data_IF_100224564359
#
_entry.id   IF_100224564359
#
_cell.length_a   1.000
_cell.length_b   1.000
_cell.length_c   1.000
_cell.angle_alpha   90.00
_cell.angle_beta   90.00
_cell.angle_gamma   90.00
#
_symmetry.space_group_name_H-M   'P 1'
#
loop_
_entity.id
_entity.type
_entity.pdbx_description
1 polymer ?
#
# COMPACT_ATOMS: atom_id res chain seq x y z
N UNK A 1 -68.53 -10.13 32.27
CA UNK A 1 -67.66 -10.61 33.06
C UNK A 1 -66.48 -11.41 31.93
N UNK A 2 -67.18 -11.62 30.97
CA UNK A 2 -66.20 -12.57 29.72
C UNK A 2 -65.79 -11.58 28.71
N UNK A 3 -66.19 -10.07 28.37
CA UNK A 3 -65.26 -9.23 27.37
C UNK A 3 -64.43 -8.68 28.21
N UNK A 4 -64.28 -8.53 29.37
CA UNK A 4 -63.30 -8.23 30.27
C UNK A 4 -62.00 -8.98 30.25
N UNK A 5 -62.02 -10.58 30.21
CA UNK A 5 -60.93 -10.95 29.70
C UNK A 5 -60.45 -11.62 28.59
N UNK A 6 -61.01 -11.06 27.73
CA UNK A 6 -60.90 -11.16 26.09
C UNK A 6 -59.44 -9.85 25.70
N UNK A 7 -59.98 -8.82 26.10
CA UNK A 7 -59.20 -7.69 25.93
C UNK A 7 -58.30 -7.90 26.67
N UNK A 8 -57.98 -8.59 27.84
CA UNK A 8 -56.99 -8.47 28.70
C UNK A 8 -55.33 -9.40 27.53
N UNK A 9 -56.45 -10.82 27.23
CA UNK A 9 -55.42 -11.61 26.67
C UNK A 9 -55.16 -11.20 25.12
N UNK A 10 -55.68 -10.26 24.69
CA UNK A 10 -55.44 -9.26 23.22
C UNK A 10 -53.95 -8.31 23.89
N UNK A 11 -54.51 -7.74 24.90
CA UNK A 11 -53.35 -6.66 25.05
C UNK A 11 -51.78 -7.36 25.60
N UNK A 12 -52.06 -8.64 26.40
CA UNK A 12 -50.78 -9.61 26.08
C UNK A 12 -50.06 -10.17 25.58
N UNK A 13 -51.17 -10.58 24.69
CA UNK A 13 -50.60 -10.82 23.38
C UNK A 13 -49.85 -10.03 22.35
N UNK A 14 -50.65 -8.43 22.42
CA UNK A 14 -49.89 -7.46 21.54
C UNK A 14 -48.40 -7.13 22.36
N UNK A 15 -48.92 -7.00 23.63
CA UNK A 15 -47.28 -6.56 24.36
C UNK A 15 -46.16 -7.51 24.34
N UNK A 16 -46.39 -8.69 24.29
CA UNK A 16 -45.73 -9.99 24.03
C UNK A 16 -44.96 -9.50 22.08
N UNK A 17 -45.88 -9.64 21.24
CA UNK A 17 -45.44 -9.35 19.72
C UNK A 17 -44.68 -8.24 19.80
N UNK A 18 -45.11 -7.01 20.83
CA UNK A 18 -44.56 -5.67 20.10
C UNK A 18 -42.61 -6.01 21.33
N UNK A 19 -42.54 -6.39 22.69
CA UNK A 19 -41.15 -7.09 23.08
C UNK A 19 -40.48 -7.70 22.23
N UNK A 20 -41.34 -8.92 21.31
CA UNK A 20 -40.16 -9.44 20.33
C UNK A 20 -39.61 -8.96 19.37
N UNK A 21 -40.50 -7.74 18.87
CA UNK A 21 -40.11 -6.48 17.40
C UNK A 21 -38.83 -5.98 17.76
N UNK A 22 -39.15 -5.68 19.19
CA UNK A 22 -37.99 -4.76 19.73
C UNK A 22 -36.97 -5.20 20.19
N UNK A 23 -36.82 -6.84 20.58
CA UNK A 23 -35.70 -7.71 20.52
C UNK A 23 -34.84 -7.77 19.54
N UNK A 24 -35.72 -8.07 17.87
CA UNK A 24 -35.36 -8.49 16.58
C UNK A 24 -34.85 -7.09 16.26
N UNK A 25 -35.25 -5.84 16.55
CA UNK A 25 -34.73 -4.77 15.88
C UNK A 25 -33.56 -4.43 16.53
N UNK A 26 -33.61 -4.48 17.96
CA UNK A 26 -32.42 -4.17 18.55
C UNK A 26 -31.08 -5.00 18.08
N UNK A 27 -31.51 -6.84 17.88
CA UNK A 27 -30.11 -7.66 17.09
C UNK A 27 -30.16 -7.41 15.92
N UNK A 28 -30.94 -7.08 15.05
CA UNK A 28 -30.75 -6.48 13.88
C UNK A 28 -29.41 -5.00 14.15
N UNK A 29 -30.11 -4.16 14.99
CA UNK A 29 -29.32 -3.01 14.76
C UNK A 29 -27.56 -3.08 14.80
N UNK A 30 -27.88 -4.09 16.42
CA UNK A 30 -26.49 -4.11 16.93
C UNK A 30 -25.66 -5.20 15.67
N UNK A 31 -26.08 -6.11 14.81
CA UNK A 31 -25.83 -6.96 13.82
C UNK A 31 -25.32 -6.11 12.51
N UNK A 32 -26.11 -5.15 12.11
CA UNK A 32 -25.75 -3.86 11.36
C UNK A 32 -24.67 -3.08 11.65
N UNK A 33 -24.65 -2.69 13.07
CA UNK A 33 -23.56 -1.71 13.71
C UNK A 33 -21.96 -2.85 13.58
N UNK A 34 -22.05 -3.73 14.17
CA UNK A 34 -21.17 -4.87 14.27
C UNK A 34 -20.69 -4.87 12.52
N UNK A 35 -21.73 -5.42 11.30
CA UNK A 35 -21.25 -5.25 9.98
C UNK A 35 -20.95 -4.11 9.27
N UNK A 36 -20.80 -2.91 9.92
CA UNK A 36 -20.23 -1.54 9.94
C UNK A 36 -18.86 -1.29 9.94
N UNK A 37 -18.21 -2.16 10.90
CA UNK A 37 -17.53 -1.82 11.65
C UNK A 37 -16.17 -2.50 11.31
N UNK A 38 -14.97 -1.95 11.23
CA UNK A 38 -13.94 -1.99 10.88
C UNK A 38 -13.10 -3.28 11.70
N UNK A 39 -12.96 -4.53 10.66
CA UNK A 39 -12.22 -5.61 11.74
C UNK A 39 -11.05 -5.08 12.15
N UNK A 40 -10.29 -5.51 12.87
CA UNK A 40 -8.97 -5.49 13.46
C UNK A 40 -8.02 -5.84 12.36
N UNK A 41 -7.37 -4.90 12.23
CA UNK A 41 -6.02 -5.76 11.00
C UNK A 41 -4.61 -5.61 11.93
N UNK A 42 -3.84 -6.69 11.53
CA UNK A 42 -2.59 -7.66 12.22
C UNK A 42 -1.24 -6.52 12.20
N UNK A 43 -0.41 -6.31 13.11
CA UNK A 43 1.20 -5.89 12.62
C UNK A 43 1.32 -6.97 13.26
N UNK A 44 2.90 -7.60 12.46
CA UNK A 44 3.74 -8.56 13.12
C UNK A 44 4.99 -7.34 13.45
N UNK A 45 5.56 -7.08 14.34
CA UNK A 45 6.91 -6.91 14.46
C UNK A 45 7.98 -7.63 14.55
N UNK A 46 8.96 -8.31 13.09
CA UNK A 46 9.61 -8.65 12.97
C UNK A 46 10.80 -8.50 13.68
N UNK A 47 11.71 -8.78 14.47
CA UNK A 47 13.08 -8.37 14.98
C UNK A 47 13.93 -9.88 14.63
N UNK A 48 14.55 -9.24 13.83
CA UNK A 48 15.60 -10.00 13.15
C UNK A 48 16.86 -10.14 12.66
N UNK A 49 17.77 -10.68 11.59
CA UNK A 49 18.89 -9.98 11.20
C UNK A 49 19.32 -11.48 9.87
N UNK A 50 20.12 -10.70 8.90
CA UNK A 50 20.43 -12.12 8.28
C UNK A 50 20.94 -12.96 8.40
N UNK A 51 22.31 -12.81 9.11
CA UNK A 51 23.24 -13.82 9.75
C UNK A 51 22.59 -14.29 10.29
N UNK A 52 21.52 -14.44 11.39
CA UNK A 52 21.19 -15.36 12.24
C UNK A 52 20.38 -16.61 11.99
N UNK A 53 20.65 -17.88 11.79
CA UNK A 53 20.42 -19.07 11.23
C UNK A 53 18.91 -19.42 11.63
N UNK A 54 18.09 -18.97 12.41
CA UNK A 54 16.74 -19.13 13.18
C UNK A 54 16.12 -18.08 11.98
N UNK A 55 16.31 -16.81 12.14
CA UNK A 55 15.72 -15.69 11.39
C UNK A 55 14.88 -15.81 10.44
N UNK A 56 15.90 -16.89 9.25
CA UNK A 56 15.59 -16.38 7.87
C UNK A 56 14.25 -18.17 8.40
N UNK A 57 13.84 -18.66 8.69
CA UNK A 57 12.80 -18.81 9.13
C UNK A 57 11.53 -18.62 9.53
N UNK A 58 12.05 -17.95 10.56
CA UNK A 58 11.12 -16.91 10.86
C UNK A 58 10.53 -15.74 9.90
N UNK A 59 10.96 -15.43 9.56
CA UNK A 59 10.90 -14.41 8.42
C UNK A 59 10.07 -15.00 6.49
N UNK A 60 10.47 -16.36 6.73
CA UNK A 60 9.72 -16.95 5.94
C UNK A 60 8.27 -17.51 6.39
N UNK A 61 8.62 -17.62 7.00
CA UNK A 61 6.83 -17.99 7.31
C UNK A 61 6.04 -16.85 7.76
N UNK A 62 6.37 -15.53 7.88
CA UNK A 62 5.73 -14.23 7.90
C UNK A 62 5.90 -14.19 6.56
N UNK A 63 6.48 -14.07 5.81
CA UNK A 63 6.20 -14.02 4.60
C UNK A 63 5.03 -14.86 3.81
N UNK A 64 5.44 -16.08 3.97
CA UNK A 64 3.75 -17.22 3.67
C UNK A 64 2.98 -16.74 4.17
N UNK A 65 2.67 -16.14 5.58
CA UNK A 65 1.17 -15.72 5.89
C UNK A 65 0.59 -14.13 5.51
N UNK A 66 1.68 -13.14 5.07
CA UNK A 66 1.50 -11.97 4.35
C UNK A 66 1.18 -12.30 2.92
N UNK A 67 1.40 -13.62 2.42
CA UNK A 67 0.84 -13.84 0.65
C UNK A 67 -0.45 -14.54 1.09
N UNK A 68 -0.71 -15.07 2.25
CA UNK A 68 -2.45 -15.57 2.39
C UNK A 68 -3.07 -14.45 2.97
N UNK A 69 -2.29 -13.85 3.93
CA UNK A 69 -3.54 -12.58 4.33
C UNK A 69 -3.22 -11.40 3.96
N UNK A 70 -3.22 -10.90 2.56
CA UNK A 70 -2.86 -9.55 2.43
C UNK A 70 -3.26 -8.52 2.92
N UNK A 71 -4.88 -8.37 3.06
CA UNK A 71 -5.90 -7.56 3.41
C UNK A 71 -5.81 -7.19 4.71
N UNK A 72 -5.64 -8.37 5.63
CA UNK A 72 -5.35 -8.07 7.07
C UNK A 72 -4.28 -8.35 8.12
N UNK A 73 -3.30 -8.39 7.41
CA UNK A 73 -1.91 -8.74 8.22
C UNK A 73 -0.77 -7.76 7.39
N UNK A 74 0.01 -7.09 8.23
CA UNK A 74 0.95 -6.27 7.94
C UNK A 74 2.26 -6.73 8.45
N UNK A 75 3.47 -6.63 8.37
CA UNK A 75 4.85 -6.60 8.71
C UNK A 75 5.53 -5.63 9.23
N UNK A 76 6.41 -5.21 9.80
CA UNK A 76 7.14 -4.38 10.02
C UNK A 76 8.64 -5.01 10.67
N UNK A 77 9.57 -5.36 9.47
CA UNK A 77 11.09 -5.95 9.55
C UNK A 77 11.95 -4.98 10.41
N UNK A 78 12.60 -5.35 11.37
CA UNK A 78 13.51 -4.46 12.53
C UNK A 78 14.91 -5.41 12.33
N UNK A 79 15.86 -5.09 11.84
CA UNK A 79 16.95 -5.54 11.89
C UNK A 79 18.20 -5.21 12.74
N UNK A 80 18.42 -6.48 13.48
CA UNK A 80 19.69 -5.96 14.25
C UNK A 80 21.03 -5.69 13.87
N UNK A 81 21.77 -4.89 13.70
CA UNK A 81 22.97 -4.66 13.05
C UNK A 81 23.88 -5.67 13.41
N UNK A 82 24.17 -6.30 14.79
CA UNK A 82 24.91 -7.24 14.97
C UNK A 82 24.66 -8.39 14.24
N UNK A 83 23.90 -9.48 13.44
CA UNK A 83 23.33 -9.93 12.35
C UNK A 83 23.02 -9.63 11.35
N UNK A 84 23.13 -8.42 10.90
CA UNK A 84 23.32 -7.79 9.54
C UNK A 84 24.19 -7.13 9.33
N UNK A 85 25.21 -7.85 7.80
CA UNK A 85 26.31 -7.46 7.33
C UNK A 85 26.34 -5.91 7.17
N UNK A 86 27.34 -4.85 7.84
CA UNK A 86 27.31 -3.51 7.59
C UNK A 86 27.33 -2.91 6.18
N UNK A 87 27.63 -4.05 5.06
CA UNK A 87 27.48 -3.66 3.66
C UNK A 87 25.96 -3.96 3.11
N UNK A 88 25.17 -4.37 3.45
CA UNK A 88 23.89 -5.00 3.64
C UNK A 88 22.76 -3.30 3.19
N UNK A 89 22.12 -3.56 2.03
CA UNK A 89 20.76 -2.37 1.81
C UNK A 89 19.72 -2.33 3.32
N UNK A 90 20.37 -2.92 4.41
CA UNK A 90 19.55 -2.91 5.55
C UNK A 90 19.73 -2.32 6.76
N UNK A 91 20.83 -1.31 6.94
CA UNK A 91 21.49 -1.04 7.94
C UNK A 91 21.28 0.39 8.43
N UNK A 92 20.11 1.10 7.23
CA UNK A 92 20.05 2.41 7.15
C UNK A 92 18.32 2.19 7.59
N UNK A 93 18.21 2.61 8.69
CA UNK A 93 16.84 2.41 9.25
C UNK A 93 17.07 4.34 10.43
N UNK A 94 16.55 5.28 9.24
CA UNK A 94 16.31 6.60 10.37
C UNK A 94 15.56 6.72 11.33
N UNK A 95 15.98 6.74 12.65
CA UNK A 95 14.91 7.15 13.50
C UNK A 95 14.53 8.71 13.70
N UNK A 96 13.24 9.37 12.85
CA UNK A 96 13.33 10.71 13.28
C UNK A 96 12.64 11.68 14.49
N UNK A 97 12.90 10.91 15.38
CA UNK A 97 12.33 11.71 16.42
C UNK A 97 14.01 11.22 17.72
N UNK A 98 14.22 12.76 18.11
CA UNK A 98 15.20 13.48 18.75
C UNK A 98 15.93 12.68 19.48
N UNK A 99 16.36 11.40 18.98
CA UNK A 99 17.00 10.66 20.21
C UNK A 99 18.18 9.83 19.35
N UNK A 100 19.24 9.23 19.86
CA UNK A 100 20.30 9.04 19.40
C UNK A 100 20.15 7.73 19.50
N UNK A 101 19.89 6.49 18.71
CA UNK A 101 19.43 4.94 19.05
C UNK A 101 18.97 4.85 17.13
N UNK A 102 18.81 3.09 17.34
CA UNK A 102 18.70 2.16 16.49
C UNK A 102 17.19 2.50 16.40
N UNK A 103 16.31 1.82 15.36
CA UNK A 103 15.49 1.83 14.88
C UNK A 103 14.57 0.46 15.85
N UNK A 104 15.79 -0.39 15.23
CA UNK A 104 15.55 -1.32 16.49
C UNK A 104 15.37 -1.60 17.48
N UNK A 105 16.68 -1.03 18.56
CA UNK A 105 16.47 -1.05 20.01
C UNK A 105 15.31 0.02 20.30
N UNK A 106 14.78 1.21 19.63
CA UNK A 106 13.88 2.02 19.95
C UNK A 106 12.40 1.25 19.88
N UNK A 107 12.33 0.64 18.93
CA UNK A 107 11.18 -0.66 19.10
C UNK A 107 11.03 -1.54 19.63
N UNK A 108 12.19 -2.56 20.03
CA UNK A 108 12.22 -3.05 21.62
C UNK A 108 11.85 -2.40 22.42
N UNK A 109 12.47 -1.37 22.82
CA UNK A 109 11.89 -0.45 24.40
C UNK A 109 10.87 -0.61 24.50
N UNK A 110 10.25 -0.73 23.68
CA UNK A 110 8.53 -0.08 23.50
C UNK A 110 8.08 -1.48 24.26
N UNK A 111 8.61 -2.52 24.19
CA UNK A 111 8.07 -3.64 24.41
C UNK A 111 8.57 -4.29 25.82
N UNK A 112 9.42 -3.24 26.92
CA UNK A 112 9.95 -3.27 27.60
C UNK A 112 11.44 -4.31 27.60
N UNK A 113 12.10 -4.60 26.01
CA UNK A 113 13.21 -5.40 26.64
C UNK A 113 14.83 -4.60 26.10
N UNK A 114 14.65 -3.75 27.37
CA UNK A 114 16.27 -2.94 27.61
C UNK A 114 17.55 -3.74 26.97
N UNK A 115 17.27 -4.76 26.26
CA UNK A 115 18.75 -5.91 25.57
C UNK A 115 18.08 -6.76 25.29
N UNK A 116 17.86 -6.94 23.79
CA UNK A 116 17.86 -8.18 23.20
C UNK A 116 19.37 -8.70 22.68
N UNK A 117 19.22 -9.68 23.36
CA UNK A 117 20.30 -10.59 22.98
C UNK A 117 20.28 -12.04 22.49
N UNK A 118 19.17 -11.99 21.76
CA UNK A 118 18.77 -12.96 20.76
C UNK A 118 17.59 -12.60 19.58
N UNK A 119 17.55 -13.03 18.14
CA UNK A 119 16.60 -12.65 17.60
C UNK A 119 16.49 -14.30 16.94
N UNK A 120 15.16 -14.30 15.93
CA UNK A 120 13.93 -13.65 16.14
C UNK A 120 13.52 -13.33 17.31
N UNK A 121 12.46 -12.83 16.65
CA UNK A 121 11.41 -12.24 17.95
C UNK A 121 10.13 -11.76 17.39
N UNK A 122 9.23 -12.42 17.03
CA UNK A 122 8.19 -11.95 16.14
C UNK A 122 6.76 -11.42 17.83
N UNK A 123 6.38 -10.34 17.36
CA UNK A 123 5.33 -9.43 18.44
C UNK A 123 4.25 -9.41 17.29
N UNK A 124 3.19 -10.49 17.82
CA UNK A 124 2.19 -10.39 16.83
C UNK A 124 0.63 -9.22 17.38
N UNK A 125 0.70 -8.48 16.97
CA UNK A 125 -0.33 -6.95 17.34
C UNK A 125 0.29 -6.15 19.06
N UNK A 126 1.51 -6.72 18.96
CA UNK A 126 2.43 -5.69 20.21
C UNK A 126 1.83 -6.99 21.30
N UNK A 127 1.30 -8.17 21.69
CA UNK A 127 0.75 -8.66 22.97
C UNK A 127 0.99 -10.49 22.72
N UNK A 128 1.42 -10.95 21.44
CA UNK A 128 1.81 -12.49 21.68
C UNK A 128 2.98 -12.32 20.89
N UNK A 129 4.02 -12.69 21.88
CA UNK A 129 5.26 -12.89 21.39
C UNK A 129 6.29 -14.20 21.80
N UNK A 130 7.15 -14.57 20.40
CA UNK A 130 7.10 -15.41 19.74
C UNK A 130 8.62 -15.47 19.97
N UNK A 131 9.50 -16.03 19.91
CA UNK A 131 11.14 -16.06 20.22
C UNK A 131 11.75 -17.53 19.71
N UNK A 132 12.31 -16.64 18.81
CA UNK A 132 12.90 -18.51 17.72
C UNK A 132 11.89 -18.81 16.76
N UNK A 133 12.81 -19.44 15.89
CA UNK A 133 12.05 -20.46 14.89
C UNK A 133 12.61 -21.29 14.82
N UNK A 134 12.28 -22.85 15.06
CA UNK A 134 13.07 -24.14 14.72
C UNK A 134 13.10 -24.76 13.37
N UNK A 135 11.75 -24.45 12.66
CA UNK A 135 11.47 -24.57 10.85
C UNK A 135 10.33 -23.40 10.73
N UNK A 136 10.92 -23.16 9.43
CA UNK A 136 9.67 -22.41 8.72
C UNK A 136 8.56 -22.66 9.06
N UNK A 137 7.83 -24.01 8.78
CA UNK A 137 6.44 -24.91 9.22
C UNK A 137 5.77 -24.68 11.05
N UNK A 138 6.81 -24.50 11.78
CA UNK A 138 6.58 -25.06 12.90
C UNK A 138 6.79 -23.16 13.87
N UNK A 139 7.25 -22.24 12.66
CA UNK A 139 6.60 -20.70 12.75
C UNK A 139 5.63 -20.72 12.56
N UNK A 140 4.89 -20.68 11.60
CA UNK A 140 4.10 -20.61 10.96
C UNK A 140 2.72 -21.07 11.27
N UNK A 141 3.04 -22.15 12.49
CA UNK A 141 2.26 -23.13 13.01
C UNK A 141 1.77 -22.78 13.90
N UNK A 142 2.45 -21.49 14.58
CA UNK A 142 2.83 -20.72 16.20
C UNK A 142 1.96 -19.62 15.76
N UNK A 143 2.37 -19.28 14.20
CA UNK A 143 2.15 -17.52 14.47
C UNK A 143 0.31 -17.49 13.92
N UNK A 144 0.01 -18.23 13.39
CA UNK A 144 -1.28 -18.39 12.28
C UNK A 144 -2.68 -18.42 13.69
N UNK A 145 -2.59 -19.00 14.45
CA UNK A 145 -3.49 -19.27 15.36
C UNK A 145 -3.81 -17.94 16.31
N UNK A 146 -2.53 -16.99 16.71
CA UNK A 146 -2.25 -16.36 17.11
C UNK A 146 -2.62 -14.37 16.33
N UNK A 147 -2.87 -14.65 15.20
CA UNK A 147 -2.87 -13.77 14.54
C UNK A 147 -4.41 -13.90 13.82
N UNK A 148 -5.27 -15.44 14.33
CA UNK A 148 -6.29 -15.43 13.83
C UNK A 148 -7.10 -15.26 15.36
N UNK A 149 -6.69 -15.55 16.41
CA UNK A 149 -7.34 -15.24 17.45
C UNK A 149 -7.59 -13.27 17.41
N UNK A 150 -7.07 -12.13 17.02
CA UNK A 150 -6.90 -11.10 16.61
C UNK A 150 -8.01 -10.22 15.29
N UNK A 151 -7.15 -11.04 14.80
CA UNK A 151 -7.68 -10.87 12.72
C UNK A 151 -9.32 -10.55 13.34
N UNK A 152 -10.10 -9.45 12.46
CA UNK A 152 -11.43 -9.53 12.21
C UNK A 152 -11.98 -8.85 13.80
N UNK A 153 -11.36 -9.14 14.85
CA UNK A 153 -11.83 -8.64 16.24
C UNK A 153 -12.28 -6.96 15.70
N UNK A 154 -13.28 -6.84 16.82
CA UNK A 154 -13.91 -5.26 16.62
C UNK A 154 -12.58 -4.36 16.95
N UNK A 155 -12.19 -3.27 16.48
CA UNK A 155 -11.64 -2.27 16.82
C UNK A 155 -12.63 -0.88 16.69
N UNK A 156 -12.50 -0.16 17.02
CA UNK A 156 -12.85 1.49 17.29
C UNK A 156 -12.52 1.97 16.31
N UNK A 157 -11.22 2.35 15.87
CA UNK A 157 -10.27 2.58 15.09
C UNK A 157 -10.16 2.18 13.84
N UNK A 158 -10.03 3.37 12.62
CA UNK A 158 -9.85 3.11 10.98
C UNK A 158 -8.80 4.27 10.59
N UNK A 159 -8.26 3.56 10.23
CA UNK A 159 -6.49 4.29 9.65
C UNK A 159 -6.85 4.36 8.15
N UNK A 160 -6.38 6.03 7.97
CA UNK A 160 -6.79 6.20 6.37
C UNK A 160 -5.45 6.55 5.87
N UNK A 161 -4.50 6.34 5.20
CA UNK A 161 -3.42 7.10 4.40
C UNK A 161 -3.92 7.39 2.88
N UNK A 162 -3.45 8.67 3.02
CA UNK A 162 -3.72 9.21 1.28
C UNK A 162 -2.30 10.22 1.26
N UNK A 163 -1.85 10.60 0.30
CA UNK A 163 -0.88 11.65 -0.22
C UNK A 163 -0.78 12.10 -1.52
N UNK A 164 0.62 12.68 -1.60
CA UNK A 164 0.93 13.10 -3.26
C UNK A 164 2.73 12.40 -3.67
N UNK A 165 2.96 12.27 -5.14
CA UNK A 165 4.40 11.84 -5.05
C UNK A 165 4.75 13.22 -6.04
N UNK A 166 5.74 13.67 -5.83
CA UNK A 166 6.49 14.24 -6.97
C UNK A 166 7.77 14.02 -7.12
N UNK A 167 7.99 13.13 -7.81
CA UNK A 167 9.64 12.29 -8.25
C UNK A 167 9.30 11.11 -7.36
N UNK A 168 10.73 12.05 -6.68
CA UNK A 168 11.08 11.46 -5.03
C UNK A 168 10.76 11.63 -3.96
N UNK A 169 10.00 13.19 -3.64
CA UNK A 169 9.43 13.50 -2.87
C UNK A 169 7.81 13.55 -2.74
N UNK A 170 7.84 12.30 -1.30
CA UNK A 170 6.23 12.20 -1.14
C UNK A 170 6.08 13.14 -0.12
N UNK A 171 4.67 13.41 -0.16
CA UNK A 171 3.83 13.88 1.08
C UNK A 171 2.63 13.03 1.63
N UNK A 172 2.20 13.01 2.51
CA UNK A 172 1.74 11.99 3.12
C UNK A 172 0.53 12.49 4.89
N UNK A 173 -0.15 11.84 4.32
CA UNK A 173 -1.88 12.06 5.71
C UNK A 173 -1.78 10.87 6.05
N UNK A 174 -1.57 10.75 7.74
CA UNK A 174 -2.45 9.63 8.39
C UNK A 174 -3.67 9.71 9.21
N UNK A 175 -4.51 9.59 8.84
CA UNK A 175 -6.09 10.16 9.25
C UNK A 175 -6.75 8.72 10.61
N UNK A 176 -6.71 9.05 11.52
CA UNK A 176 -7.34 8.05 12.39
C UNK A 176 -8.55 8.85 13.27
N UNK A 177 -9.76 7.70 12.66
CA UNK A 177 -10.88 8.07 12.96
C UNK A 177 -11.54 6.94 14.47
N UNK A 178 -12.33 7.33 14.81
CA UNK A 178 -13.24 6.54 15.48
C UNK A 178 -15.00 6.60 15.42
N UNK A 179 -14.90 4.88 15.18
CA UNK A 179 -16.55 4.36 14.45
C UNK A 179 -17.35 4.27 15.57
N UNK A 180 -16.87 4.08 16.94
CA UNK A 180 -17.27 4.36 18.41
C UNK A 180 -16.92 4.86 19.52
N UNK A 181 -17.26 5.43 20.19
CA UNK A 181 -16.72 5.88 21.66
C UNK A 181 -15.99 4.59 22.28
N UNK A 182 -14.60 5.07 22.46
CA UNK A 182 -13.26 4.71 23.31
C UNK A 182 -12.67 5.40 24.63
N UNK A 183 -12.72 5.02 25.30
CA UNK A 183 -12.01 5.71 27.09
C UNK A 183 -10.09 5.75 26.08
N UNK A 184 -10.20 6.76 25.84
CA UNK A 184 -8.83 6.75 24.90
C UNK A 184 -7.67 6.95 26.64
N UNK A 185 -6.63 5.93 26.53
CA UNK A 185 -5.59 6.34 27.76
C UNK A 185 -4.44 5.94 26.95
N UNK A 186 -3.34 6.33 26.65
CA UNK A 186 -2.07 6.39 26.46
C UNK A 186 -1.82 5.74 24.77
N UNK A 187 -3.12 6.31 23.69
CA UNK A 187 -2.70 5.48 22.59
C UNK A 187 -1.93 6.41 22.05
N UNK A 188 -1.24 6.05 20.65
CA UNK A 188 -0.47 6.82 20.36
C UNK A 188 -0.51 5.82 18.55
N UNK A 189 -0.24 7.16 17.32
CA UNK A 189 0.04 6.46 16.46
C UNK A 189 2.05 6.90 16.05
N UNK A 190 1.75 5.67 15.33
CA UNK A 190 3.12 5.09 14.69
C UNK A 190 2.94 5.27 13.29
N UNK A 191 4.04 5.98 12.94
CA UNK A 191 4.33 6.24 11.43
C UNK A 191 5.77 5.66 11.01
N UNK A 192 5.84 4.15 10.25
CA UNK A 192 7.25 3.96 9.65
C UNK A 192 6.87 4.17 8.11
N UNK A 193 7.97 4.53 7.81
CA UNK A 193 8.50 4.00 6.04
C UNK A 193 8.99 2.67 5.73
N UNK A 194 8.48 2.24 5.46
CA UNK A 194 9.24 0.45 4.58
C UNK A 194 9.32 0.25 3.47
N UNK A 195 10.47 -0.64 2.96
CA UNK A 195 10.34 -1.20 1.77
C UNK A 195 10.25 -2.78 1.55
N UNK A 196 9.54 -3.18 0.83
CA UNK A 196 8.86 -4.46 0.67
C UNK A 196 9.41 -5.15 -0.03
N UNK A 197 9.74 -6.25 -0.20
CA UNK A 197 10.40 -7.18 -1.32
C UNK A 197 11.86 -7.03 -2.06
N UNK A 198 12.86 -7.00 -0.62
CA UNK A 198 14.27 -6.78 -0.77
C UNK A 198 14.90 -8.21 -0.89
N UNK A 199 15.30 -8.67 -1.86
CA UNK A 199 16.18 -9.86 -2.19
C UNK A 199 17.52 -9.70 -1.67
N UNK A 200 17.35 -10.44 -0.82
CA UNK A 200 18.41 -10.64 0.06
C UNK A 200 18.80 -12.54 0.50
N UNK A 201 20.19 -12.66 0.70
CA UNK A 201 20.86 -13.64 1.58
C UNK A 201 20.64 -13.88 2.75
N UNK A 202 19.67 -14.64 2.95
CA UNK A 202 19.63 -15.17 4.81
C UNK A 202 20.62 -16.48 4.82
N UNK A 203 20.96 -16.50 6.21
CA UNK A 203 21.49 -17.46 6.53
C UNK A 203 20.95 -18.74 7.55
N UNK A 204 20.35 -19.13 6.31
CA UNK A 204 19.21 -20.53 7.41
C UNK A 204 20.68 -21.86 7.32
N UNK A 205 21.87 -22.03 8.12
CA UNK A 205 22.38 -22.90 8.28
C UNK A 205 23.21 -23.48 6.93
N UNK A 206 22.78 -22.52 5.41
CA UNK A 206 23.08 -22.59 4.38
C UNK A 206 22.39 -20.88 3.70
N UNK A 207 23.12 -20.74 2.84
CA UNK A 207 22.85 -19.03 2.25
C UNK A 207 21.43 -19.92 1.45
N UNK A 208 20.44 -18.99 1.35
CA UNK A 208 18.85 -18.80 0.84
C UNK A 208 18.78 -17.37 0.53
N UNK A 209 18.00 -17.41 -0.73
CA UNK A 209 17.75 -16.34 -1.59
C UNK A 209 16.31 -16.13 -0.95
N UNK A 210 15.97 -15.23 -0.50
CA UNK A 210 14.76 -14.59 0.86
C UNK A 210 14.48 -13.48 0.18
N UNK A 211 13.09 -12.45 -0.36
CA UNK A 211 12.59 -11.66 -0.03
C UNK A 211 12.41 -10.88 1.72
N UNK A 212 12.71 -10.25 1.94
CA UNK A 212 12.61 -9.36 3.21
C UNK A 212 11.46 -8.12 2.97
N UNK A 213 10.44 -8.56 3.96
CA UNK A 213 9.15 -8.31 4.27
C UNK A 213 9.27 -6.84 4.83
N UNK A 214 8.46 -5.80 4.13
CA UNK A 214 8.52 -4.23 4.66
C UNK A 214 9.37 -3.84 5.64
N UNK A 215 10.40 -4.06 5.56
CA UNK A 215 11.74 -3.73 6.28
C UNK A 215 11.82 -2.10 6.58
N UNK A 216 11.84 -1.76 7.80
CA UNK A 216 11.30 -0.51 8.24
C UNK A 216 12.93 0.10 7.60
N UNK A 217 12.85 1.29 7.00
CA UNK A 217 14.01 2.23 6.37
C UNK A 217 13.73 3.40 7.56
N UNK A 218 12.27 3.85 7.83
CA UNK A 218 12.63 5.31 8.63
C UNK A 218 11.41 4.59 9.70
N UNK A 219 11.57 5.48 11.12
CA UNK A 219 10.41 5.37 11.88
C UNK A 219 10.16 6.76 12.18
N UNK A 220 9.50 7.54 11.17
CA UNK A 220 8.80 8.79 10.80
C UNK A 220 8.47 9.49 12.40
N UNK A 221 7.60 8.69 13.23
CA UNK A 221 6.71 9.72 13.97
C UNK A 221 6.02 8.61 15.33
N UNK A 222 5.85 9.18 16.32
CA UNK A 222 4.97 8.85 17.43
C UNK A 222 3.92 10.18 17.81
N UNK A 223 3.10 9.97 17.97
CA UNK A 223 2.15 10.83 18.27
C UNK A 223 1.24 10.65 18.85
N UNK A 224 0.57 11.41 20.07
CA UNK A 224 -0.29 11.01 21.47
C UNK A 224 -2.22 11.34 19.83
N UNK A 225 -2.71 10.45 20.60
CA UNK A 225 -4.32 9.98 20.16
C UNK A 225 -5.15 10.61 20.55
N UNK A 226 -5.46 12.07 20.77
CA UNK A 226 -5.95 12.68 21.38
C UNK A 226 -8.04 12.40 21.11
N UNK A 227 -8.33 11.44 20.24
CA UNK A 227 -9.66 11.48 20.27
C UNK A 227 -10.64 10.47 20.97
N UNK A 228 -11.59 10.67 21.17
CA UNK A 228 -12.44 9.52 22.55
C UNK A 228 -14.34 9.33 22.17
N UNK A 229 -14.82 9.85 21.04
CA UNK A 229 -16.02 10.56 20.55
C UNK A 229 -16.13 9.39 19.32
N UNK A 230 -17.17 8.88 19.03
CA UNK A 230 -17.82 8.31 17.55
C UNK A 230 -17.40 9.50 16.57
N UNK A 231 -17.29 9.49 15.61
CA UNK A 231 -17.22 10.62 14.37
C UNK A 231 -15.90 11.57 14.82
N UNK A 232 -15.30 11.32 15.95
CA UNK A 232 -14.14 12.56 16.24
C UNK A 232 -12.79 11.51 15.13
N UNK A 233 -11.86 12.53 14.26
CA UNK A 233 -10.66 12.13 13.66
C UNK A 233 -9.81 13.08 14.15
N UNK A 234 -8.31 12.27 14.17
CA UNK A 234 -6.92 13.22 14.18
C UNK A 234 -6.23 13.05 12.81
N UNK A 235 -5.81 13.68 11.70
CA UNK A 235 -4.59 13.81 11.14
C UNK A 235 -3.28 14.40 11.61
N UNK A 236 -2.18 13.17 10.99
CA UNK A 236 -0.65 13.78 10.94
C UNK A 236 0.02 13.59 9.94
N UNK A 237 0.09 14.59 9.27
CA UNK A 237 1.16 15.19 8.22
C UNK A 237 2.52 14.46 8.14
N UNK A 238 3.11 14.17 7.38
CA UNK A 238 4.28 14.24 6.91
C UNK A 238 5.31 14.39 5.40
N UNK A 239 6.57 14.00 5.35
CA UNK A 239 7.17 13.99 3.91
C UNK A 239 8.42 13.68 4.31
N UNK A 240 9.14 12.89 2.65
CA UNK A 240 10.38 12.18 2.68
C UNK A 240 10.60 12.05 1.60
N UNK A 241 11.89 12.34 1.31
CA UNK A 241 12.31 12.08 0.10
C UNK A 241 12.91 10.64 -0.07
N UNK A 242 12.89 9.59 -1.31
CA UNK A 242 13.10 8.45 -1.53
C UNK A 242 14.55 8.36 -1.82
N UNK A 243 15.35 7.78 -1.39
CA UNK A 243 16.66 7.76 -1.39
C UNK A 243 17.04 6.80 -2.54
N UNK A 244 17.02 7.25 -3.84
CA UNK A 244 17.03 6.26 -4.84
C UNK A 244 18.53 5.42 -4.85
N UNK A 245 19.62 5.90 -4.38
CA UNK A 245 20.72 5.00 -4.43
C UNK A 245 20.45 3.81 -3.36
N UNK A 246 19.81 4.03 -2.38
CA UNK A 246 19.15 2.93 -1.12
C UNK A 246 18.02 2.50 -1.54
N UNK A 247 16.96 2.76 -1.97
CA UNK A 247 16.02 2.23 -1.66
C UNK A 247 14.83 2.16 -3.53
N UNK A 248 14.19 1.16 -3.45
CA UNK A 248 13.56 0.99 -4.52
C UNK A 248 12.11 2.07 -4.37
N UNK A 249 12.30 2.54 -5.45
CA UNK A 249 10.61 3.36 -4.96
C UNK A 249 9.46 2.47 -5.32
N UNK A 250 9.55 1.48 -6.20
CA UNK A 250 7.92 1.10 -6.11
C UNK A 250 8.06 -0.22 -5.43
N UNK A 251 8.72 -0.11 -4.06
CA UNK A 251 8.41 -0.71 -2.91
C UNK A 251 8.04 -0.23 -2.05
N UNK A 252 7.83 1.12 -1.64
CA UNK A 252 8.11 2.16 -0.56
C UNK A 252 6.42 1.82 0.12
N UNK A 253 5.98 1.85 1.09
CA UNK A 253 5.42 1.75 1.67
C UNK A 253 5.11 2.77 3.41
N UNK A 254 3.86 3.08 3.12
CA UNK A 254 3.92 3.83 4.93
C UNK A 254 3.00 3.21 5.17
N UNK A 255 3.37 2.70 6.41
CA UNK A 255 2.52 1.50 7.92
C UNK A 255 2.14 2.49 8.69
N UNK A 256 1.48 2.49 9.01
CA UNK A 256 0.88 3.61 10.70
C UNK A 256 0.24 2.49 11.57
N UNK A 257 0.25 2.26 12.79
CA UNK A 257 -0.80 1.78 13.60
C UNK A 257 -1.35 2.36 14.93
N UNK A 258 -2.29 2.23 15.29
CA UNK A 258 -2.66 2.87 16.66
C UNK A 258 -2.12 1.59 17.61
N UNK A 259 -1.54 2.39 18.98
CA UNK A 259 -0.38 1.23 19.98
C UNK A 259 -0.67 2.18 21.27
N UNK A 260 -0.96 1.15 22.30
CA UNK A 260 -1.26 1.67 23.60
C UNK A 260 0.21 1.47 23.91
N UNK A 261 0.60 2.85 24.91
CA UNK A 261 2.40 3.28 25.11
C UNK A 261 2.50 2.14 26.23
N UNK A 262 1.67 2.25 26.96
CA UNK A 262 1.28 1.02 28.45
C UNK A 262 1.60 -0.50 28.11
N UNK A 263 0.97 -0.77 27.20
CA UNK A 263 0.75 -2.47 26.99
C UNK A 263 1.42 -3.02 25.97
N UNK A 264 1.51 -2.13 25.16
CA UNK A 264 2.29 -2.25 23.63
C UNK A 264 0.97 -2.90 22.81
N UNK A 265 -0.06 -3.37 23.16
CA UNK A 265 -1.30 -3.72 22.06
C UNK A 265 -1.68 -2.61 21.12
N UNK A 266 -1.51 -3.38 19.56
CA UNK A 266 -2.13 -2.77 18.73
C UNK A 266 -3.41 -2.88 18.66
N UNK A 267 -3.90 -1.97 18.32
CA UNK A 267 -5.69 -1.52 18.36
C UNK A 267 -6.12 -1.70 16.73
N UNK A 268 -5.25 -1.59 16.12
CA UNK A 268 -5.49 -1.25 14.30
C UNK A 268 -4.07 -0.86 13.72
N UNK A 269 -3.71 -1.48 12.62
CA UNK A 269 -2.59 -1.12 11.62
C UNK A 269 -3.21 -0.85 10.19
N UNK A 270 -2.42 -0.20 9.67
CA UNK A 270 -3.09 -0.25 8.05
C UNK A 270 -1.21 0.30 7.33
N UNK A 271 -1.28 -0.20 6.45
CA UNK A 271 -0.58 0.04 5.12
C UNK A 271 -0.89 0.91 3.66
N UNK A 272 0.17 1.27 3.38
CA UNK A 272 -0.68 2.00 1.78
C UNK A 272 0.56 1.74 1.00
N UNK A 273 0.80 1.49 0.04
CA UNK A 273 1.62 1.92 -1.31
C UNK A 273 1.93 3.13 -1.82
N UNK A 274 2.74 3.90 -1.28
CA UNK A 274 2.91 5.52 -2.06
C UNK A 274 2.83 5.40 -3.58
N UNK A 275 2.82 4.23 -4.17
CA UNK A 275 2.22 4.39 -5.84
C UNK A 275 0.71 4.39 -5.76
N UNK A 276 0.07 4.12 -4.52
CA UNK A 276 -1.50 3.92 -4.74
C UNK A 276 -1.77 5.29 -3.92
N UNK A 277 -0.83 6.40 -4.16
CA UNK A 277 -2.03 7.78 -3.34
C UNK A 277 -2.67 8.16 -4.76
N UNK A 278 -3.62 9.02 -4.23
CA UNK A 278 -4.72 9.70 -5.49
C UNK A 278 -3.95 11.03 -5.16
N UNK A 279 -3.24 11.02 -6.51
CA UNK A 279 -2.60 12.60 -6.25
C UNK A 279 -2.83 13.72 -6.52
N UNK A 280 -4.43 13.74 -7.44
CA UNK A 280 -5.26 14.48 -7.94
C UNK A 280 -6.53 14.45 -7.72
N UNK A 281 -6.68 13.60 -6.05
CA UNK A 281 -8.37 13.88 -5.52
C UNK A 281 -9.61 13.46 -6.59
N UNK A 282 -9.17 12.32 -7.78
CA UNK A 282 -10.05 12.44 -8.39
C UNK A 282 -11.00 11.33 -8.57
N UNK A 283 -10.54 10.05 -7.42
CA UNK A 283 -10.70 8.69 -6.61
C UNK A 283 -10.06 8.08 -7.39
N UNK A 284 -9.46 7.74 -8.63
CA UNK A 284 -8.62 6.85 -9.17
C UNK A 284 -7.15 6.69 -8.09
N UNK A 285 -7.08 5.88 -7.36
CA UNK A 285 -5.60 5.11 -7.36
C UNK A 285 -4.46 5.88 -8.40
N UNK A 286 -3.19 6.28 -7.95
CA UNK A 286 -2.22 6.31 -9.09
C UNK A 286 -1.63 5.30 -9.54
N UNK A 287 -1.87 3.89 -9.11
CA UNK A 287 -1.16 2.77 -9.45
C UNK A 287 -2.40 2.29 -10.78
N UNK A 288 -3.67 2.60 -11.34
CA UNK A 288 -4.89 2.28 -12.16
C UNK A 288 -4.88 3.52 -12.65
N UNK A 289 -4.19 4.87 -12.32
CA UNK A 289 -4.48 6.52 -13.02
C UNK A 289 -3.36 6.55 -14.23
N UNK A 290 -4.10 6.55 -15.24
CA UNK A 290 -3.33 7.40 -16.82
C UNK A 290 -3.49 8.70 -16.53
N UNK A 291 -3.71 8.88 -15.39
CA UNK A 291 -3.14 10.71 -15.33
C UNK A 291 -3.17 11.51 -13.94
N UNK A 292 -1.68 10.10 -13.26
CA UNK A 292 -1.54 10.83 -11.83
C UNK A 292 -1.97 12.33 -11.16
N UNK A 293 -1.32 13.37 -11.95
CA UNK A 293 -1.25 14.51 -11.36
C UNK A 293 -2.68 15.37 -12.15
N UNK A 294 -3.49 14.61 -12.88
CA UNK A 294 -4.33 15.56 -13.44
C UNK A 294 -5.63 14.97 -13.49
N UNK A 295 -6.74 15.59 -12.81
CA UNK A 295 -8.17 15.05 -12.11
C UNK A 295 -9.01 14.48 -14.02
N UNK A 296 -8.94 13.21 -13.63
CA UNK A 296 -9.66 12.90 -14.91
C UNK A 296 -10.39 11.65 -14.32
N UNK A 297 -11.28 11.86 -13.69
CA UNK A 297 -12.46 10.62 -12.60
C UNK A 297 -12.96 9.50 -14.01
N UNK A 298 -13.14 9.91 -15.34
CA UNK A 298 -13.26 8.86 -15.98
C UNK A 298 -12.64 8.20 -17.10
N UNK A 299 -10.88 8.49 -16.77
CA UNK A 299 -9.98 7.30 -17.07
C UNK A 299 -9.95 7.43 -18.66
N UNK A 300 -10.33 9.04 -19.43
CA UNK A 300 -10.44 8.80 -20.76
C UNK A 300 -8.96 8.33 -21.53
N UNK A 301 -9.02 7.30 -22.19
CA UNK A 301 -7.76 7.29 -22.98
C UNK A 301 -8.46 6.65 -24.24
N UNK A 302 -8.05 7.51 -25.40
CA UNK A 302 -8.81 7.71 -27.04
C UNK A 302 -8.23 6.53 -27.62
N UNK A 303 -6.66 6.18 -27.46
CA UNK A 303 -5.75 5.80 -28.09
C UNK A 303 -5.24 4.63 -27.82
N UNK A 304 -5.30 4.20 -26.65
CA UNK A 304 -5.13 2.84 -25.87
C UNK A 304 -3.69 2.68 -25.11
N UNK A 305 -3.46 4.03 -25.14
CA UNK A 305 -1.61 4.27 -24.45
C UNK A 305 -0.82 4.18 -23.42
N UNK A 306 -1.82 3.85 -22.46
CA UNK A 306 -2.08 3.96 -21.05
C UNK A 306 -1.92 5.26 -20.35
N UNK A 307 -1.63 6.87 -21.37
CA UNK A 307 -1.64 7.92 -20.88
C UNK A 307 -3.12 8.53 -20.72
N UNK A 308 -3.80 8.99 -19.95
CA UNK A 308 -5.30 9.45 -19.92
C UNK A 308 -4.95 10.63 -20.58
N UNK A 309 -6.41 10.67 -21.86
CA UNK A 309 -6.75 12.12 -22.78
C UNK A 309 -6.57 13.27 -21.79
N UNK A 310 -6.41 13.13 -20.44
CA UNK A 310 -6.27 14.80 -19.81
C UNK A 310 -4.63 14.88 -19.78
N UNK A 311 -3.76 14.37 -19.77
CA UNK A 311 -2.65 14.58 -19.73
C UNK A 311 -1.48 13.92 -20.99
N UNK A 312 -2.51 13.34 -21.76
CA UNK A 312 -1.94 13.38 -23.07
C UNK A 312 -1.42 13.91 -24.17
N UNK A 313 -0.18 14.99 -24.26
CA UNK A 313 -0.18 15.76 -25.20
C UNK A 313 -0.76 15.30 -26.72
N UNK A 314 -0.52 13.71 -26.83
CA UNK A 314 -0.24 13.16 -27.73
C UNK A 314 -1.87 12.60 -27.99
N UNK A 315 -2.23 12.51 -27.44
CA UNK A 315 -3.74 12.27 -27.15
C UNK A 315 -4.82 12.72 -28.52
N UNK A 316 -4.64 12.00 -29.73
CA UNK A 316 -5.21 12.02 -30.88
C UNK A 316 -5.85 10.69 -31.60
N UNK A 317 -6.30 10.00 -31.48
CA UNK A 317 -7.03 8.91 -32.20
C UNK A 317 -7.10 9.09 -33.71
N UNK A 318 -7.10 10.39 -33.85
CA UNK A 318 -7.40 10.83 -35.76
C UNK A 318 -6.58 11.79 -35.83
N UNK A 319 -5.07 11.89 -35.36
CA UNK A 319 -4.29 13.13 -35.76
C UNK A 319 -2.48 11.88 -35.60
N UNK A 320 -2.52 11.30 -34.19
CA UNK A 320 -1.33 10.62 -34.15
C UNK A 320 -1.14 9.65 -34.28
N UNK A 321 -1.93 8.55 -35.35
CA UNK A 321 -2.12 7.19 -35.47
C UNK A 321 -0.97 7.10 -36.05
N UNK A 322 -0.70 5.24 -36.29
CA UNK A 322 0.19 4.77 -36.85
C UNK A 322 0.36 4.88 -38.47
N UNK A 323 1.95 5.81 -38.59
CA UNK A 323 1.66 6.17 -40.10
C UNK A 323 1.37 7.86 -40.19
N UNK A 324 0.55 8.73 -39.51
CA UNK A 324 0.34 9.62 -39.66
C UNK A 324 1.72 10.36 -38.58
N UNK A 325 3.08 10.23 -38.83
CA UNK A 325 4.24 10.71 -38.25
C UNK A 325 4.22 12.57 -37.96
N UNK A 326 3.88 13.05 -39.05
CA UNK A 326 4.10 14.44 -39.39
C UNK A 326 2.70 15.07 -38.24
N UNK A 327 1.31 14.62 -37.95
CA UNK A 327 0.39 15.14 -37.54
C UNK A 327 -0.23 16.09 -38.54
N UNK A 328 -0.30 15.76 -39.54
CA UNK A 328 -0.88 16.12 -40.85
C UNK A 328 -2.25 15.77 -40.79
N UNK A 329 -3.45 16.63 -40.70
CA UNK A 329 -4.62 16.49 -40.87
C UNK A 329 -5.31 16.95 -42.22
N UNK A 330 -5.62 16.17 -43.11
CA UNK A 330 -6.33 17.02 -44.35
C UNK A 330 -7.90 17.79 -44.58
N UNK A 331 -8.04 18.01 -45.65
CA UNK A 331 -9.01 19.36 -45.00
C UNK A 331 -10.22 18.45 -45.19
N UNK A 332 -10.16 17.15 -44.90
CA UNK A 332 -11.69 16.75 -44.57
C UNK A 332 -11.61 16.04 -43.35
N UNK A 333 -10.61 16.27 -42.43
CA UNK A 333 -10.31 16.26 -41.23
C UNK A 333 -10.09 14.62 -40.93
N UNK A 334 -9.73 14.22 -41.73
CA UNK A 334 -8.57 12.94 -41.67
C UNK A 334 -7.12 13.28 -41.49
N UNK A 335 -7.00 11.96 -40.92
CA UNK A 335 -5.02 11.80 -41.47
C UNK A 335 -4.59 11.41 -42.70
N UNK A 336 -3.72 12.27 -42.90
CA UNK A 336 -3.43 11.67 -44.73
C UNK A 336 -1.58 11.26 -44.20
N UNK A 337 -1.42 9.68 -44.49
CA UNK A 337 -0.45 8.87 -44.41
C UNK A 337 0.40 9.03 -45.99
N UNK A 338 1.49 9.81 -45.93
CA UNK A 338 2.36 10.32 -47.31
C UNK A 338 3.62 10.37 -47.08
N UNK A 339 4.51 10.99 -48.03
CA UNK A 339 5.89 11.40 -48.29
C UNK A 339 6.34 12.08 -47.15
N UNK A 340 5.58 13.46 -46.31
CA UNK A 340 5.59 14.32 -45.72
C UNK A 340 6.36 13.31 -43.54
N UNK A 341 4.90 12.24 -43.92
CA UNK A 341 5.76 11.61 -42.64
C UNK A 341 7.13 10.60 -43.00
N UNK A 342 7.48 10.26 -43.85
CA UNK A 342 8.83 9.23 -44.18
C UNK A 342 9.80 10.78 -43.97
N UNK A 343 9.72 11.71 -44.14
CA UNK A 343 10.63 12.79 -43.69
C UNK A 343 10.91 13.23 -42.67
N UNK A 344 9.83 13.15 -41.54
CA UNK A 344 9.68 13.47 -40.37
C UNK A 344 9.67 12.16 -39.74
N UNK A 345 9.92 10.92 -40.17
CA UNK A 345 10.94 9.55 -39.27
C UNK A 345 11.72 9.99 -39.50
N UNK A 346 12.58 10.39 -40.86
CA UNK A 346 13.91 10.55 -40.84
C UNK A 346 14.58 11.32 -40.04
N UNK A 347 13.95 12.89 -40.20
CA UNK A 347 13.83 13.55 -39.34
C UNK A 347 14.79 13.36 -37.38
N UNK A 348 13.26 13.17 -37.16
CA UNK A 348 13.25 12.40 -35.96
C UNK A 348 14.34 11.55 -35.54
N UNK A 349 14.86 10.54 -36.96
CA UNK A 349 16.30 9.57 -36.38
C UNK A 349 17.32 10.35 -36.51
N UNK A 350 17.36 11.20 -37.14
CA UNK A 350 18.48 12.46 -36.65
C UNK A 350 18.68 13.08 -35.80
N UNK A 351 17.50 13.82 -34.90
CA UNK A 351 17.75 14.74 -33.98
C UNK A 351 17.70 13.76 -32.48
N UNK A 352 17.56 12.46 -32.53
CA UNK A 352 17.39 12.00 -31.37
C UNK A 352 16.40 12.48 -30.24
N UNK A 353 14.95 12.83 -30.93
CA UNK A 353 13.62 13.41 -30.41
C UNK A 353 13.37 11.98 -30.26
N UNK A 354 13.02 11.97 -28.83
CA UNK A 354 12.42 10.75 -28.18
C UNK A 354 10.82 11.49 -27.45
N UNK A 355 10.48 12.73 -27.81
CA UNK A 355 9.24 13.33 -26.82
C UNK A 355 8.67 14.10 -27.92
N UNK A 356 8.76 14.17 -29.10
CA UNK A 356 7.34 14.43 -29.75
C UNK A 356 6.17 13.21 -29.84
N UNK A 357 5.20 13.62 -30.22
CA UNK A 357 4.22 12.73 -30.87
C UNK A 357 4.47 11.87 -31.53
N UNK A 358 5.21 12.49 -32.68
CA UNK A 358 5.36 11.81 -34.32
C UNK A 358 6.59 10.99 -33.79
N UNK A 359 7.11 11.09 -32.69
CA UNK A 359 8.82 9.84 -32.40
C UNK A 359 7.63 8.44 -31.48
N UNK A 360 6.81 8.80 -30.64
CA UNK A 360 5.68 7.45 -30.12
C UNK A 360 5.54 6.42 -30.83
N UNK A 361 4.59 7.53 -32.28
CA UNK A 361 4.60 6.25 -33.01
C UNK A 361 5.33 6.40 -34.29
N UNK A 362 6.77 6.27 -34.08
CA UNK A 362 7.81 6.03 -35.15
C UNK A 362 8.37 4.90 -35.21
N UNK A 363 8.36 3.65 -34.37
CA UNK A 363 8.83 2.51 -34.16
C UNK A 363 7.57 1.94 -35.13
N UNK A 364 7.93 2.02 -36.57
CA UNK A 364 6.21 1.21 -37.65
C UNK A 364 6.96 -0.30 -37.33
N UNK A 365 8.17 -0.99 -37.23
CA UNK A 365 8.24 -2.56 -37.30
C UNK A 365 7.22 -2.68 -35.85
N UNK A 366 7.20 -1.89 -34.48
CA UNK A 366 7.40 -2.88 -33.52
C UNK A 366 8.28 -3.45 -32.78
N UNK A 367 9.43 -3.35 -32.92
CA UNK A 367 10.99 -3.96 -32.51
C UNK A 367 11.11 -3.08 -31.03
N UNK A 368 10.90 -2.12 -30.73
CA UNK A 368 11.25 -1.13 -29.86
C UNK A 368 12.67 -0.53 -30.31
N UNK A 369 12.94 -0.32 -31.79
CA UNK A 369 14.28 1.05 -31.97
C UNK A 369 13.58 1.62 -33.06
N UNK A 370 13.81 2.96 -32.94
CA UNK A 370 13.38 3.59 -34.35
C UNK A 370 14.48 3.81 -35.15
N UNK A 371 14.47 2.68 -36.13
CA UNK A 371 15.70 2.56 -37.51
C UNK A 371 15.45 2.69 -38.78
N UNK A 372 16.35 2.30 -39.54
CA UNK A 372 16.40 2.17 -40.93
C UNK A 372 14.85 1.41 -41.48
N UNK A 373 15.09 0.14 -40.34
CA UNK A 373 13.90 -0.85 -40.54
C UNK A 373 12.75 -0.51 -40.87
N UNK A 374 12.15 0.40 -40.07
CA UNK A 374 10.80 1.60 -39.40
C UNK A 374 10.99 2.32 -41.26
N UNK A 375 11.85 2.92 -41.56
CA UNK A 375 11.97 3.70 -43.11
C UNK A 375 11.39 2.18 -44.05
N UNK A 376 11.76 0.97 -43.90
CA UNK A 376 11.36 0.23 -44.94
C UNK A 376 10.15 0.08 -44.77
N UNK A 377 9.39 -0.22 -43.99
CA UNK A 377 8.23 -0.59 -43.34
C UNK A 377 7.10 -0.02 -43.42
N UNK A 378 7.98 1.51 -43.27
CA UNK A 378 7.12 2.61 -43.69
C UNK A 378 6.70 3.55 -45.36
N UNK A 379 7.72 3.04 -46.11
CA UNK A 379 7.30 2.58 -47.15
C UNK A 379 6.74 1.26 -47.81
N UNK A 380 6.68 0.33 -47.34
CA UNK A 380 6.13 -0.13 -47.74
C UNK A 380 3.89 0.00 -47.26
N UNK A 381 4.37 0.57 -46.63
CA UNK A 381 2.71 0.83 -45.65
C UNK A 381 2.49 2.24 -46.57
N UNK A 382 3.12 3.30 -47.28
CA UNK A 382 2.55 3.68 -48.11
C UNK A 382 2.09 3.71 -49.40
N UNK A 383 3.09 2.44 -49.91
CA UNK A 383 3.08 1.48 -51.37
C UNK A 383 1.89 0.94 -51.54
N UNK A 384 1.06 0.28 -50.30
CA UNK A 384 0.22 -0.55 -50.47
C UNK A 384 -1.04 0.22 -50.42
N UNK A 385 -0.77 1.61 -50.24
CA UNK A 385 -2.27 2.39 -50.16
C UNK A 385 -3.47 2.22 -48.90
N UNK A 386 -2.88 2.19 -47.64
CA UNK A 386 -3.67 2.07 -47.00
C UNK A 386 -5.02 2.97 -46.67
#
# INVERSE_FOLDING_TARGET
>A
MKYFLIMWFFSSLYAQSIDSVDIILNDLRVAVENASRSGQKVLIDDFTGLDCPYCGYASLAVSDMLDEFPETLMSAQWHLSNFTPDDSDFDDCFYNIDSIGDCFENRANLYGWDTINAVPIEAINGISIFTGAGSEESAYSLYVPAYQNIVDQHTPYEIDINGSIDSLYIEYEVTVSLDSNFSNQDQQVHIFIAEDNIMSVWWIFEDVNHNARNVVRRWESINDLDISEAGESQSFSGSFIIDIDAWNPDSIKIISVVQNSSTSEIFQAYQMSVNNFDSDDDGVLGSQDNCPNVYNPNQSDIDDDAIGDACDICDNANVWVYGNINGEVGTDQFYEIDIFDLLTLSDIMSSDDTESCGSQISDINGDGNINQLDIFQFVALIMSGS
#
